data_IF_171542372574
#
_entry.id   IF_171542372574
#
_cell.length_a   1.000
_cell.length_b   1.000
_cell.length_c   1.000
_cell.angle_alpha   90.00
_cell.angle_beta   90.00
_cell.angle_gamma   90.00
#
_symmetry.space_group_name_H-M   'P 1'
#
loop_
_entity.id
_entity.type
_entity.pdbx_description
1 polymer ?
#
# COMPACT_ATOMS: atom_id res chain seq x y z
N UNK A 1 10.04 46.28 57.38
CA UNK A 1 9.78 46.90 56.02
C UNK A 1 10.43 45.70 54.94
N UNK A 2 9.99 44.98 54.40
CA UNK A 2 10.22 44.31 53.31
C UNK A 2 9.04 43.79 52.18
N UNK A 3 9.06 44.62 51.37
CA UNK A 3 8.22 44.43 50.43
C UNK A 3 8.95 43.16 49.20
N UNK A 4 8.39 41.72 49.22
CA UNK A 4 8.39 41.14 48.42
C UNK A 4 7.25 41.44 47.26
N UNK A 5 8.33 41.14 46.29
CA UNK A 5 7.47 41.42 44.95
C UNK A 5 7.38 39.56 44.15
N UNK A 6 6.47 39.45 43.74
CA UNK A 6 5.98 38.42 43.13
C UNK A 6 6.05 38.63 42.02
N UNK A 7 6.79 38.42 40.93
CA UNK A 7 7.03 38.72 39.68
C UNK A 7 5.64 37.20 38.94
N UNK A 8 5.26 37.53 38.49
CA UNK A 8 3.68 36.77 37.76
C UNK A 8 4.17 36.77 35.69
N UNK A 9 4.93 35.24 36.11
CA UNK A 9 5.49 35.46 34.50
C UNK A 9 4.61 34.10 33.91
N UNK A 10 3.22 35.04 33.06
CA UNK A 10 2.21 34.18 32.17
C UNK A 10 3.47 33.78 31.04
N UNK A 11 3.46 32.35 31.28
CA UNK A 11 3.56 31.36 30.15
C UNK A 11 2.51 31.30 29.57
N UNK A 12 2.69 32.22 28.45
CA UNK A 12 1.76 31.75 26.61
C UNK A 12 2.34 30.61 26.21
N UNK A 13 1.17 29.58 26.47
CA UNK A 13 1.16 28.14 25.71
C UNK A 13 0.50 28.46 23.78
N UNK A 14 1.69 28.37 23.15
CA UNK A 14 1.52 28.59 21.46
C UNK A 14 1.27 27.74 21.06
N UNK A 15 -0.32 27.55 21.49
CA UNK A 15 -1.44 26.39 21.02
C UNK A 15 -0.80 26.61 19.22
N UNK A 16 -0.16 25.34 19.07
CA UNK A 16 0.19 24.75 17.88
C UNK A 16 -0.90 25.03 16.41
N UNK A 17 -1.11 25.65 15.14
CA UNK A 17 -1.39 26.27 14.17
C UNK A 17 -2.84 25.22 14.17
N UNK A 18 -3.98 25.19 14.18
CA UNK A 18 -5.33 24.49 13.59
C UNK A 18 -4.84 24.37 12.12
N UNK A 19 -4.36 23.10 11.24
CA UNK A 19 -4.24 22.76 10.16
C UNK A 19 -5.83 22.94 9.53
N UNK A 20 -6.10 23.64 8.63
CA UNK A 20 -7.30 23.96 7.84
C UNK A 20 -7.22 23.11 6.79
N UNK A 21 -6.51 22.31 6.40
CA UNK A 21 -6.57 21.24 5.37
C UNK A 21 -5.90 19.97 5.66
N UNK A 22 -6.18 19.04 5.11
CA UNK A 22 -5.80 17.45 5.21
C UNK A 22 -4.24 17.56 4.81
N UNK A 23 -3.32 16.92 5.83
CA UNK A 23 -1.90 17.12 5.19
C UNK A 23 -2.12 16.39 3.39
N UNK A 24 -0.93 16.71 2.61
CA UNK A 24 -0.35 16.05 1.55
C UNK A 24 -0.18 14.56 2.65
N UNK A 25 -0.23 13.23 1.48
CA UNK A 25 0.35 12.18 1.46
C UNK A 25 1.90 12.07 0.95
N UNK A 26 2.36 13.54 0.11
CA UNK A 26 3.61 13.11 -0.01
C UNK A 26 4.61 13.47 1.58
N UNK A 27 3.89 14.05 2.20
CA UNK A 27 4.56 14.19 3.59
C UNK A 27 4.66 12.64 4.79
N UNK A 28 4.16 11.91 4.18
CA UNK A 28 3.90 11.07 4.71
C UNK A 28 5.27 9.82 5.46
N UNK A 29 5.28 9.72 6.58
CA UNK A 29 6.92 9.20 6.88
C UNK A 29 6.33 7.29 7.77
N UNK A 30 6.85 6.59 7.09
CA UNK A 30 6.32 4.96 7.70
C UNK A 30 7.13 5.09 9.14
N UNK A 31 8.31 5.61 9.38
CA UNK A 31 8.73 5.69 10.68
C UNK A 31 7.80 6.69 11.53
N UNK A 32 7.21 7.49 11.32
CA UNK A 32 6.48 8.15 11.98
C UNK A 32 5.07 8.17 12.41
N UNK A 33 4.40 7.92 10.82
CA UNK A 33 2.81 7.57 11.04
C UNK A 33 2.51 6.14 10.38
N UNK A 34 3.54 5.48 10.11
CA UNK A 34 3.08 3.94 9.83
C UNK A 34 3.32 3.17 10.65
N UNK A 35 2.48 1.96 11.05
CA UNK A 35 2.03 1.29 12.36
C UNK A 35 3.57 0.41 12.79
N UNK A 36 4.25 0.62 13.81
CA UNK A 36 5.31 -0.49 14.59
C UNK A 36 5.02 -1.69 14.81
N UNK A 37 4.54 -2.25 14.34
CA UNK A 37 4.58 -4.11 14.15
C UNK A 37 3.60 -4.03 12.87
N UNK A 38 4.77 -5.17 12.30
CA UNK A 38 4.38 -5.78 11.69
C UNK A 38 3.23 -6.95 10.64
N UNK A 39 2.75 -6.48 9.18
CA UNK A 39 1.46 -7.61 8.78
C UNK A 39 1.62 -8.66 8.68
N UNK A 40 1.34 -9.02 10.47
CA UNK A 40 1.45 -10.94 10.66
C UNK A 40 0.88 -11.01 11.85
N UNK A 41 -1.06 -11.06 11.36
CA UNK A 41 -2.17 -11.25 12.52
C UNK A 41 -2.11 -12.93 12.69
N UNK A 42 -2.40 -13.54 14.02
CA UNK A 42 -2.87 -14.93 14.27
C UNK A 42 -4.11 -15.04 13.46
N UNK A 43 -4.52 -16.85 13.06
CA UNK A 43 -5.82 -16.87 13.15
C UNK A 43 -5.90 -17.43 11.60
N UNK A 44 -6.94 -17.21 11.03
CA UNK A 44 -7.52 -17.13 9.40
C UNK A 44 -7.96 -15.92 9.00
N UNK A 45 -7.64 -15.46 7.42
CA UNK A 45 -7.39 -14.13 6.87
C UNK A 45 -8.86 -14.14 6.10
N UNK A 46 -9.82 -15.05 6.46
CA UNK A 46 -11.31 -15.21 5.36
C UNK A 46 -12.13 -14.79 6.38
N UNK A 47 -12.90 -13.70 5.78
CA UNK A 47 -14.40 -13.26 6.45
C UNK A 47 -15.19 -14.43 6.46
N UNK A 48 -16.24 -13.68 8.03
CA UNK A 48 -17.70 -14.45 8.38
C UNK A 48 -17.30 -16.43 7.94
N UNK A 49 -18.43 -16.76 7.66
CA UNK A 49 -18.37 -18.08 6.86
C UNK A 49 -17.78 -18.56 5.97
N UNK A 50 -16.85 -17.73 5.63
CA UNK A 50 -15.58 -18.31 4.11
C UNK A 50 -14.46 -18.97 5.59
N UNK A 51 -14.24 -17.88 6.53
CA UNK A 51 -13.05 -18.60 7.27
C UNK A 51 -13.68 -19.57 8.32
N UNK A 52 -14.98 -20.03 8.41
CA UNK A 52 -15.91 -21.21 8.89
C UNK A 52 -15.73 -22.41 8.17
N UNK A 53 -15.77 -22.46 6.46
CA UNK A 53 -16.06 -23.15 5.91
C UNK A 53 -15.08 -23.43 5.32
N UNK A 54 -14.16 -22.68 4.98
CA UNK A 54 -12.43 -22.67 4.42
C UNK A 54 -11.58 -22.80 5.64
N UNK A 55 -11.78 -22.56 6.82
CA UNK A 55 -11.34 -22.31 7.64
C UNK A 55 -10.78 -24.10 8.32
N UNK A 56 -12.09 -24.74 8.26
CA UNK A 56 -12.20 -26.42 8.49
C UNK A 56 -11.58 -26.74 7.39
N UNK A 57 -11.60 -26.86 5.90
CA UNK A 57 -10.86 -27.18 4.80
C UNK A 57 -9.60 -27.09 4.74
N UNK A 58 -9.22 -25.46 5.19
CA UNK A 58 -7.75 -24.80 4.75
C UNK A 58 -7.29 -25.60 6.11
N UNK A 59 -7.50 -25.67 7.49
CA UNK A 59 -6.74 -26.62 8.95
C UNK A 59 -6.33 -27.59 8.00
N UNK A 60 -7.35 -28.40 7.62
CA UNK A 60 -7.02 -29.82 7.01
C UNK A 60 -6.11 -29.88 5.80
N UNK A 61 -6.18 -28.81 5.38
CA UNK A 61 -4.81 -28.33 4.34
C UNK A 61 -3.33 -28.13 4.82
N UNK A 62 -3.02 -27.50 5.64
CA UNK A 62 -2.07 -26.64 6.36
C UNK A 62 -1.98 -25.44 5.99
N UNK A 63 -3.34 -24.56 5.89
CA UNK A 63 -3.45 -23.47 6.15
C UNK A 63 -2.35 -22.78 7.16
N UNK A 64 -1.65 -21.23 6.51
CA UNK A 64 -0.94 -20.87 7.13
C UNK A 64 -1.44 -20.04 8.98
N UNK A 65 -0.27 -20.33 9.73
CA UNK A 65 -0.54 -19.96 11.38
C UNK A 65 -0.94 -18.52 11.54
N UNK A 66 -0.15 -17.37 10.62
CA UNK A 66 -0.56 -16.26 10.00
C UNK A 66 -1.13 -15.76 8.83
N UNK A 67 -1.38 -14.96 8.83
CA UNK A 67 -1.57 -14.52 7.97
C UNK A 67 -2.22 -12.57 7.36
N UNK A 68 -2.05 -11.68 6.76
CA UNK A 68 -1.73 -10.42 6.31
C UNK A 68 -3.11 -9.61 6.07
N UNK A 69 -3.08 -8.28 6.76
CA UNK A 69 -3.95 -7.37 6.52
C UNK A 69 -3.36 -5.67 5.51
N UNK A 70 -2.60 -6.21 4.86
CA UNK A 70 -2.00 -5.58 4.30
C UNK A 70 -2.77 -4.08 3.65
N UNK A 71 -3.77 -4.31 3.17
CA UNK A 71 -5.04 -3.64 2.43
C UNK A 71 -5.43 -2.75 3.43
N UNK A 72 -5.64 -3.17 4.81
CA UNK A 72 -6.57 -2.78 5.98
C UNK A 72 -5.25 -1.95 6.65
N UNK A 73 -4.14 -2.47 6.78
CA UNK A 73 -3.07 -1.26 7.75
C UNK A 73 -2.51 -0.33 6.28
N UNK A 74 -2.20 -0.60 5.77
CA UNK A 74 -2.33 1.07 4.28
C UNK A 74 -3.54 1.86 4.35
N UNK A 75 -4.61 1.20 4.63
CA UNK A 75 -5.74 2.12 4.76
C UNK A 75 -5.98 2.88 6.03
N UNK A 76 -5.55 2.16 7.22
CA UNK A 76 -5.98 2.87 8.24
C UNK A 76 -4.67 3.80 8.74
N UNK A 77 -3.45 4.19 7.87
CA UNK A 77 -2.90 4.21 8.37
C UNK A 77 -2.41 5.78 7.45
N UNK A 78 -3.14 5.52 6.69
CA UNK A 78 -3.53 7.00 5.47
C UNK A 78 -4.64 7.60 6.40
N UNK A 79 -5.83 7.10 7.03
CA UNK A 79 -6.86 7.38 7.57
C UNK A 79 -6.59 8.42 9.02
N UNK A 80 -5.23 7.83 9.37
CA UNK A 80 -5.06 8.63 10.53
C UNK A 80 -3.69 9.78 10.27
N UNK A 81 -3.30 9.33 9.59
CA UNK A 81 -2.77 10.43 8.42
C UNK A 81 -3.29 11.68 8.27
N UNK A 82 -4.31 11.49 7.22
CA UNK A 82 -4.87 12.19 7.00
C UNK A 82 -6.33 13.56 7.92
N UNK A 83 -5.89 12.28 9.00
CA UNK A 83 -6.84 12.89 9.82
C UNK A 83 -6.19 13.38 10.90
N UNK A 84 -5.25 13.98 10.56
CA UNK A 84 -4.15 14.79 11.61
C UNK A 84 -3.63 14.12 12.98
N UNK A 85 -3.78 12.34 13.02
CA UNK A 85 -3.75 11.84 14.18
C UNK A 85 -2.89 11.14 14.34
N UNK A 86 -2.17 11.33 15.44
CA UNK A 86 -1.06 9.87 15.54
C UNK A 86 -1.42 8.75 15.34
N UNK A 87 -0.95 7.91 14.72
CA UNK A 87 -0.80 6.50 14.63
C UNK A 87 -0.40 5.81 16.42
N UNK A 88 -1.63 4.93 16.35
CA UNK A 88 -1.36 3.76 17.74
C UNK A 88 0.02 3.61 18.49
N UNK A 89 0.63 3.88 19.13
CA UNK A 89 1.91 3.49 19.67
C UNK A 89 2.14 2.28 19.58
N UNK A 90 1.62 1.11 19.57
CA UNK A 90 1.67 -0.08 19.88
C UNK A 90 2.86 -0.38 18.63
N UNK A 91 3.97 -1.12 19.34
CA UNK A 91 4.47 -2.15 18.61
C UNK A 91 4.47 -3.44 18.44
N UNK A 92 3.18 -3.93 19.21
CA UNK A 92 2.78 -5.42 19.32
C UNK A 92 0.97 -5.65 18.61
N UNK A 93 1.42 -6.36 17.23
CA UNK A 93 -0.05 -6.98 16.72
C UNK A 93 -1.22 -6.88 17.49
N UNK A 94 -2.33 -6.47 17.06
CA UNK A 94 -3.48 -6.49 17.88
C UNK A 94 -4.31 -7.41 18.09
N UNK A 95 -4.55 -8.35 18.57
CA UNK A 95 -5.20 -9.69 18.87
C UNK A 95 -6.54 -8.97 18.53
N UNK A 96 -7.48 -10.39 17.83
CA UNK A 96 -8.74 -10.60 17.41
C UNK A 96 -9.89 -9.86 18.08
N UNK A 97 -10.76 -8.88 18.45
CA UNK A 97 -11.65 -8.18 19.17
C UNK A 97 -10.86 -7.31 19.93
N UNK A 98 -9.71 -6.94 20.00
CA UNK A 98 -9.17 -5.42 20.33
C UNK A 98 -9.58 -4.66 19.03
N UNK A 99 -9.72 -3.25 19.27
CA UNK A 99 -10.58 -2.07 18.62
C UNK A 99 -9.71 -1.75 17.19
N UNK A 100 -8.40 -1.75 17.87
CA UNK A 100 -7.42 -1.62 16.29
C UNK A 100 -7.60 -2.39 15.46
N UNK A 101 -7.85 -3.89 15.54
CA UNK A 101 -7.93 -4.97 15.00
C UNK A 101 -9.42 -5.09 13.91
N UNK A 102 -10.39 -4.79 15.01
CA UNK A 102 -11.47 -4.76 14.19
C UNK A 102 -11.58 -3.36 13.06
N UNK A 103 -10.94 -2.43 13.31
CA UNK A 103 -10.77 -1.09 12.65
C UNK A 103 -9.66 -1.99 11.59
N UNK A 104 -8.71 -2.33 11.59
CA UNK A 104 -7.52 -2.82 10.43
C UNK A 104 -8.56 -4.06 9.65
N UNK A 105 -9.46 -4.32 10.45
CA UNK A 105 -9.70 -5.57 9.39
C UNK A 105 -10.73 -5.09 8.81
N UNK A 106 -11.79 -4.08 8.83
CA UNK A 106 -12.67 -3.29 8.48
C UNK A 106 -12.34 -3.06 7.32
N UNK A 107 -11.18 -2.13 7.47
CA UNK A 107 -10.02 -1.56 6.18
C UNK A 107 -10.22 -2.18 5.22
N UNK A 108 -9.32 -3.50 5.80
CA UNK A 108 -9.30 -4.80 5.33
C UNK A 108 -10.02 -5.08 3.95
N UNK A 109 -11.01 -5.27 4.63
CA UNK A 109 -12.55 -5.38 3.81
C UNK A 109 -12.79 -4.37 2.32
N UNK A 110 -12.77 -3.11 3.23
CA UNK A 110 -12.69 -2.46 2.45
C UNK A 110 -11.79 -2.18 1.00
N UNK A 111 -10.15 -2.09 1.12
CA UNK A 111 -9.18 -2.67 0.36
C UNK A 111 -9.80 -3.60 -0.82
N UNK A 112 -10.42 -4.50 -0.86
CA UNK A 112 -10.53 -5.26 -1.74
C UNK A 112 -12.25 -4.93 -2.78
N UNK A 113 -12.66 -3.76 -2.17
CA UNK A 113 -13.71 -3.31 -3.09
C UNK A 113 -15.15 -3.90 -2.49
N UNK A 114 -16.24 -2.92 -3.06
CA UNK A 114 -17.63 -3.77 -3.22
C UNK A 114 -17.57 -4.82 -4.04
N UNK A 115 -18.06 -6.38 -3.37
CA UNK A 115 -18.31 -7.21 -3.83
C UNK A 115 -16.80 -8.39 -4.05
N UNK A 116 -16.04 -7.52 -3.32
CA UNK A 116 -14.25 -8.33 -3.38
C UNK A 116 -13.92 -8.19 -4.45
N UNK A 117 -14.31 -7.37 -5.63
CA UNK A 117 -13.99 -7.07 -6.65
C UNK A 117 -12.40 -6.95 -7.20
N UNK A 118 -11.96 -6.17 -6.01
CA UNK A 118 -10.18 -6.18 -6.13
C UNK A 118 -9.27 -7.10 -6.06
N UNK A 119 -10.08 -8.34 -5.40
CA UNK A 119 -9.80 -10.02 -5.66
C UNK A 119 -9.47 -10.21 -7.13
N UNK A 120 -10.60 -10.23 -7.49
CA UNK A 120 -10.53 -10.65 -9.01
C UNK A 120 -10.04 -9.70 -10.19
N UNK A 121 -9.64 -8.60 -9.70
CA UNK A 121 -8.86 -7.76 -10.35
C UNK A 121 -7.25 -8.74 -10.12
N UNK A 122 -6.56 -8.64 -8.67
CA UNK A 122 -5.46 -9.17 -8.44
C UNK A 122 -5.74 -10.77 -9.09
N UNK A 123 -6.51 -11.87 -9.28
CA UNK A 123 -6.89 -13.27 -10.06
C UNK A 123 -6.53 -13.24 -11.58
N UNK A 124 -7.26 -12.22 -12.14
CA UNK A 124 -7.24 -11.58 -13.50
C UNK A 124 -5.59 -11.36 -13.98
N UNK A 125 -4.94 -10.45 -13.35
CA UNK A 125 -3.87 -9.99 -13.78
C UNK A 125 -2.58 -11.20 -13.32
N UNK A 126 -2.84 -12.26 -12.35
CA UNK A 126 -2.24 -13.54 -12.09
C UNK A 126 -2.27 -14.12 -13.50
N UNK A 127 -2.99 -14.14 -14.10
CA UNK A 127 -3.50 -14.87 -15.21
C UNK A 127 -2.64 -14.77 -16.70
N UNK A 128 -2.28 -13.68 -16.64
CA UNK A 128 -1.73 -12.41 -18.08
C UNK A 128 -0.40 -12.96 -18.01
N UNK A 129 0.42 -13.26 -18.69
CA UNK A 129 1.79 -12.99 -18.93
C UNK A 129 2.26 -11.22 -18.07
N UNK A 130 3.56 -11.83 -18.20
CA UNK A 130 4.37 -10.31 -17.80
C UNK A 130 4.84 -9.07 -18.57
N UNK A 131 5.05 -9.89 -19.51
CA UNK A 131 5.48 -8.53 -20.95
C UNK A 131 4.50 -9.06 -22.30
N UNK A 132 4.17 -7.96 -23.07
CA UNK A 132 3.23 -8.16 -24.42
C UNK A 132 2.08 -6.98 -24.26
N UNK A 133 1.90 -7.24 -25.26
CA UNK A 133 0.20 -5.98 -25.66
C UNK A 133 -0.65 -6.57 -24.65
N UNK A 134 -0.95 -7.87 -24.03
CA UNK A 134 -1.91 -7.98 -23.37
C UNK A 134 -0.93 -8.60 -22.05
N UNK A 135 -0.30 -7.91 -21.32
CA UNK A 135 0.23 -8.42 -20.04
C UNK A 135 0.17 -7.56 -18.42
N UNK A 136 0.34 -8.16 -17.61
CA UNK A 136 0.86 -7.28 -16.21
C UNK A 136 1.57 -6.30 -16.34
N UNK A 137 2.63 -5.98 -17.22
CA UNK A 137 3.35 -5.07 -17.56
C UNK A 137 2.80 -3.66 -18.52
N UNK A 138 2.04 -4.30 -19.05
CA UNK A 138 0.98 -3.18 -19.88
C UNK A 138 0.00 -2.73 -19.38
N UNK A 139 -1.08 -3.29 -18.54
CA UNK A 139 -1.76 -3.03 -17.60
C UNK A 139 -1.15 -2.17 -16.55
N UNK A 140 0.16 -2.35 -16.05
CA UNK A 140 0.65 -1.50 -15.31
C UNK A 140 0.93 -0.23 -15.46
N UNK A 141 1.44 -0.18 -17.25
CA UNK A 141 1.67 0.99 -17.94
C UNK A 141 0.42 2.36 -17.85
N UNK A 142 -0.55 1.41 -17.98
CA UNK A 142 -1.67 2.13 -18.38
C UNK A 142 -2.31 2.40 -17.54
N UNK A 143 -2.07 1.88 -15.78
CA UNK A 143 -2.61 2.39 -14.57
C UNK A 143 -1.52 3.26 -14.17
N UNK A 144 -0.49 3.29 -14.50
CA UNK A 144 0.59 4.39 -13.96
C UNK A 144 0.20 6.60 -13.65
N UNK A 145 -0.29 6.60 -14.99
CA UNK A 145 -0.57 8.14 -15.04
C UNK A 145 -1.91 8.61 -14.29
N UNK A 146 -3.15 7.98 -14.11
CA UNK A 146 -3.68 8.37 -12.83
C UNK A 146 -3.19 8.58 -11.40
N UNK A 147 -2.15 7.14 -10.87
CA UNK A 147 -1.71 7.04 -9.96
C UNK A 147 -1.00 8.01 -9.53
N UNK A 148 0.04 8.44 -10.42
CA UNK A 148 1.17 9.93 -10.56
C UNK A 148 0.19 11.16 -10.68
N UNK A 149 -0.59 11.22 -11.19
CA UNK A 149 -1.40 12.83 -11.24
C UNK A 149 -2.20 12.74 -9.88
N UNK A 150 -3.19 11.48 -8.95
CA UNK A 150 -3.28 11.41 -7.76
C UNK A 150 -2.18 12.00 -6.98
N UNK A 151 -0.78 11.03 -6.73
CA UNK A 151 -0.03 11.77 -5.95
C UNK A 151 0.58 13.05 -6.08
N UNK A 152 0.61 13.48 -7.02
CA UNK A 152 0.95 15.32 -7.61
C UNK A 152 0.21 15.78 -7.07
N UNK A 153 -1.13 15.88 -6.60
CA UNK A 153 -2.40 16.27 -5.70
C UNK A 153 -2.11 16.34 -4.23
N UNK A 154 -1.16 15.42 -3.73
CA UNK A 154 -0.94 15.11 -2.48
C UNK A 154 -1.95 14.25 -1.98
N UNK A 155 -2.51 13.66 -2.90
CA UNK A 155 -3.82 12.30 -2.48
C UNK A 155 -3.32 11.16 -1.99
N UNK A 156 -3.83 10.44 -1.36
CA UNK A 156 -3.19 8.94 -1.17
C UNK A 156 -3.29 8.05 -2.60
N UNK A 157 -2.06 6.94 -2.34
CA UNK A 157 -2.77 5.87 -3.53
C UNK A 157 -2.18 5.05 -2.77
N UNK A 158 -3.13 3.99 -2.96
CA UNK A 158 -2.70 2.41 -2.47
C UNK A 158 -2.33 1.58 -3.66
N UNK A 159 -1.11 0.64 -3.62
CA UNK A 159 -0.29 0.20 -4.90
C UNK A 159 -1.21 -1.03 -4.74
N UNK A 160 -1.76 -2.03 -5.27
CA UNK A 160 -1.85 -3.21 -5.33
C UNK A 160 -0.69 -3.54 -5.71
N UNK A 161 0.30 -4.64 -5.68
CA UNK A 161 1.38 -5.21 -5.85
C UNK A 161 0.72 -6.80 -6.53
N UNK A 162 1.47 -7.30 -7.61
CA UNK A 162 0.76 -8.25 -8.20
C UNK A 162 2.06 -9.50 -8.24
N UNK A 163 2.48 -10.07 -6.94
CA UNK A 163 3.99 -11.25 -6.89
C UNK A 163 4.01 -12.16 -7.46
N UNK A 164 2.74 -12.88 -7.18
CA UNK A 164 2.81 -14.16 -8.22
C UNK A 164 1.56 -14.36 -9.76
N UNK A 165 1.87 -15.45 -9.95
CA UNK A 165 1.33 -16.11 -10.88
C UNK A 165 0.12 -17.05 -10.95
N UNK A 166 -0.59 -17.93 -11.78
CA UNK A 166 -1.56 -18.45 -11.77
C UNK A 166 -1.16 -19.95 -11.52
N UNK A 167 0.02 -20.24 -12.30
CA UNK A 167 0.80 -21.29 -11.98
C UNK A 167 1.44 -21.74 -10.73
N UNK A 168 1.20 -20.63 -10.08
CA UNK A 168 2.49 -20.68 -8.97
C UNK A 168 1.72 -21.04 -8.04
N UNK A 169 0.35 -20.03 -7.55
CA UNK A 169 -0.75 -20.09 -6.74
C UNK A 169 -2.11 -19.42 -7.63
N UNK A 170 -3.04 -20.29 -7.28
CA UNK A 170 -4.38 -19.01 -7.47
C UNK A 170 -4.91 -18.39 -6.62
N UNK A 171 -4.30 -18.28 -5.46
CA UNK A 171 -4.90 -17.70 -4.47
C UNK A 171 -4.55 -15.98 -4.28
N UNK A 172 -5.47 -14.54 -4.36
CA UNK A 172 -5.08 -13.93 -4.48
C UNK A 172 -4.46 -13.03 -3.44
N UNK A 173 -4.58 -13.73 -2.49
CA UNK A 173 -4.09 -13.22 -1.24
C UNK A 173 -2.15 -13.31 -0.85
N UNK A 174 -1.93 -13.91 -1.88
CA UNK A 174 -0.42 -13.80 -2.21
C UNK A 174 0.09 -12.71 -2.60
N UNK A 175 -0.52 -11.92 -3.16
CA UNK A 175 -0.28 -10.58 -3.38
C UNK A 175 0.07 -9.92 -2.10
N UNK A 176 0.11 -8.26 -2.91
CA UNK A 176 0.46 -7.38 -1.81
C UNK A 176 -0.36 -6.11 -2.13
N UNK A 177 -0.56 -5.23 -0.59
CA UNK A 177 -0.99 -4.13 -0.67
C UNK A 177 0.28 -2.95 0.17
N UNK A 178 0.14 -1.47 -0.51
CA UNK A 178 1.45 -1.04 0.23
C UNK A 178 0.47 0.86 -0.45
N UNK A 179 1.15 1.58 0.89
CA UNK A 179 0.98 2.77 0.77
C UNK A 179 1.97 3.69 0.20
N UNK A 180 1.65 4.46 -0.95
CA UNK A 180 2.50 4.98 -1.61
C UNK A 180 2.37 6.73 -1.10
N UNK A 181 3.39 7.07 -0.98
CA UNK A 181 3.72 8.15 -0.69
C UNK A 181 4.10 9.27 -1.26
N UNK A 182 5.21 8.89 -2.24
CA UNK A 182 5.65 9.94 -3.34
C UNK A 182 6.27 8.92 -4.35
N UNK A 183 5.74 10.24 -5.73
CA UNK A 183 6.41 9.48 -6.80
C UNK A 183 7.52 10.39 -7.64
N UNK A 184 8.80 9.79 -8.51
CA UNK A 184 9.62 10.66 -8.87
C UNK A 184 9.88 9.62 -10.05
N UNK A 185 9.64 10.70 -11.53
CA UNK A 185 9.75 10.32 -12.50
C UNK A 185 11.38 10.90 -13.21
N UNK A 186 12.17 9.40 -13.31
CA UNK A 186 13.34 10.33 -14.56
C UNK A 186 13.10 10.56 -15.94
N UNK A 187 13.96 11.73 -16.47
CA UNK A 187 14.23 11.27 -17.69
C UNK A 187 14.42 10.08 -18.68
N UNK A 188 14.11 9.63 -19.51
CA UNK A 188 14.04 8.73 -20.43
C UNK A 188 15.75 8.35 -21.08
N UNK A 189 16.49 7.45 -20.23
CA UNK A 189 17.50 6.85 -20.35
C UNK A 189 17.90 6.78 -22.09
N UNK A 190 19.25 6.92 -22.63
CA UNK A 190 19.92 6.48 -23.86
C UNK A 190 19.39 5.27 -24.27
N UNK A 191 19.01 4.25 -23.45
CA UNK A 191 18.35 2.99 -23.69
C UNK A 191 17.15 2.70 -23.66
N UNK A 192 16.21 4.02 -23.84
CA UNK A 192 15.10 3.94 -24.19
C UNK A 192 14.06 3.40 -23.04
N UNK A 193 14.81 3.88 -21.61
CA UNK A 193 13.71 3.08 -20.28
C UNK A 193 13.43 4.56 -19.40
N UNK A 194 12.66 4.96 -19.70
CA UNK A 194 11.93 5.85 -18.34
C UNK A 194 11.54 5.06 -17.23
N UNK A 195 12.45 5.51 -15.86
CA UNK A 195 12.00 5.15 -14.76
C UNK A 195 11.08 6.08 -13.88
N UNK A 196 10.10 5.41 -13.32
CA UNK A 196 9.43 5.45 -12.55
C UNK A 196 9.61 5.11 -10.54
N UNK A 197 9.63 5.86 -9.98
CA UNK A 197 9.68 5.44 -8.31
C UNK A 197 8.70 5.98 -7.26
N UNK A 198 8.07 5.16 -6.49
CA UNK A 198 7.31 5.23 -5.74
C UNK A 198 7.44 5.21 -4.56
N UNK A 199 8.09 6.40 -3.34
CA UNK A 199 8.00 6.15 -2.17
C UNK A 199 7.24 4.95 -1.13
N UNK A 200 7.06 4.25 -0.42
CA UNK A 200 6.28 3.62 0.03
C UNK A 200 6.04 3.53 1.07
N UNK A 201 5.16 3.13 2.02
CA UNK A 201 4.50 2.42 3.77
C UNK A 201 4.33 1.10 2.75
N UNK A 202 5.54 0.02 3.38
CA UNK A 202 4.84 -1.48 3.25
C UNK A 202 4.48 -2.21 4.62
N UNK A 203 3.56 -2.62 5.28
CA UNK A 203 3.15 -2.91 6.07
C UNK A 203 3.80 -4.27 6.57
N UNK A 204 4.85 -4.91 5.58
CA UNK A 204 5.29 -6.17 6.03
C UNK A 204 6.66 -5.54 6.53
N UNK A 205 7.23 -4.13 6.81
CA UNK A 205 8.24 -3.69 7.19
C UNK A 205 8.21 -2.57 7.85
N UNK A 206 7.77 -2.53 8.97
CA UNK A 206 7.58 -1.38 9.86
C UNK A 206 8.51 -0.42 10.15
N UNK A 207 8.40 0.94 10.09
CA UNK A 207 8.91 1.57 10.17
C UNK A 207 9.76 2.21 8.74
N UNK A 208 10.16 1.40 7.79
CA UNK A 208 10.57 1.30 6.71
C UNK A 208 11.12 2.77 5.81
N UNK A 209 11.75 3.68 6.35
CA UNK A 209 11.43 4.82 5.84
C UNK A 209 11.97 5.11 3.86
N UNK A 210 12.83 4.05 3.80
CA UNK A 210 13.42 3.47 2.29
C UNK A 210 12.62 2.84 1.45
N UNK A 211 11.75 2.07 1.55
CA UNK A 211 10.84 1.16 1.45
C UNK A 211 10.42 1.48 -0.15
N UNK A 212 10.31 1.48 -1.55
CA UNK A 212 10.09 1.53 -2.66
C UNK A 212 9.77 0.60 -3.60
N UNK A 213 8.51 1.12 -4.37
CA UNK A 213 8.24 0.41 -5.70
C UNK A 213 8.84 1.05 -6.99
N UNK A 214 9.98 0.37 -7.77
CA UNK A 214 10.58 1.31 -8.82
C UNK A 214 9.85 0.41 -9.92
N UNK A 215 9.54 1.30 -11.31
CA UNK A 215 8.78 0.44 -12.72
C UNK A 215 9.88 0.79 -13.43
N UNK A 216 10.50 0.69 -14.07
CA UNK A 216 10.61 0.60 -15.67
C UNK A 216 10.18 0.53 -16.70
N UNK A 217 9.69 1.55 -17.25
CA UNK A 217 9.07 1.76 -18.28
C UNK A 217 9.99 1.75 -19.78
N UNK A 218 9.91 0.75 -20.57
CA UNK A 218 10.46 0.13 -21.93
C UNK A 218 9.70 -0.55 -22.74
N UNK A 219 10.56 -0.79 -23.66
CA UNK A 219 10.09 -1.62 -25.01
C UNK A 219 10.63 -3.02 -24.73
N UNK A 220 9.91 -3.81 -25.05
CA UNK A 220 9.76 -5.58 -24.55
C UNK A 220 10.07 -6.31 -25.98
N UNK A 221 9.25 -5.56 -27.00
CA UNK A 221 9.42 -6.30 -28.52
C UNK A 221 8.55 -5.31 -29.48
N UNK A 222 9.05 -6.43 -30.91
CA UNK A 222 8.13 -5.60 -31.85
C UNK A 222 6.92 -6.34 -31.58
N UNK A 223 5.68 -5.98 -32.41
CA UNK A 223 4.04 -6.81 -33.00
C UNK A 223 4.17 -5.77 -34.12
N UNK A 224 3.87 -7.29 -35.31
CA UNK A 224 3.54 -6.60 -36.57
C UNK A 224 2.09 -6.09 -36.73
N UNK A 225 1.91 -5.27 -37.43
CA UNK A 225 0.37 -4.42 -36.63
C UNK A 225 0.30 -4.07 -39.11
N UNK A 226 -0.67 -4.65 -39.20
CA UNK A 226 -0.12 -4.89 -40.68
C UNK A 226 0.81 -5.15 -41.25
N UNK A 227 1.27 -4.44 -42.09
CA UNK A 227 2.96 -4.44 -42.45
C UNK A 227 4.10 -3.53 -41.44
N UNK A 228 3.30 -2.91 -40.58
CA UNK A 228 4.52 -1.78 -39.76
C UNK A 228 4.88 -3.16 -38.17
N UNK A 229 6.02 -3.16 -37.97
CA UNK A 229 6.50 -3.18 -36.71
C UNK A 229 6.22 -2.23 -35.57
N UNK A 230 5.49 -2.11 -34.66
CA UNK A 230 5.37 -1.39 -33.63
C UNK A 230 5.88 -1.94 -32.41
N UNK A 231 6.77 -0.81 -31.67
CA UNK A 231 7.45 -1.61 -30.50
C UNK A 231 5.85 -1.62 -29.41
N UNK A 232 5.97 -3.38 -28.69
CA UNK A 232 5.12 -3.28 -27.45
C UNK A 232 6.02 -2.83 -26.12
N UNK A 233 5.74 -1.67 -25.70
CA UNK A 233 5.74 -0.87 -24.32
C UNK A 233 5.03 -1.31 -23.24
N UNK A 234 6.07 -1.54 -22.27
CA UNK A 234 5.20 -1.85 -21.07
C UNK A 234 6.10 -1.74 -19.84
N UNK A 235 5.83 -2.18 -18.56
CA UNK A 235 6.57 -1.84 -17.31
C UNK A 235 7.15 -3.49 -16.81
N UNK A 236 8.27 -3.37 -15.81
CA UNK A 236 8.69 -3.81 -15.50
C UNK A 236 9.67 -3.30 -13.48
N UNK A 237 8.48 -4.06 -12.68
CA UNK A 237 8.31 -3.39 -11.43
C UNK A 237 9.08 -4.18 -10.24
N UNK A 238 10.18 -3.90 -9.36
CA UNK A 238 10.76 -4.40 -8.12
C UNK A 238 10.28 -3.82 -6.86
N UNK A 239 9.89 -4.27 -5.70
CA UNK A 239 9.75 -3.93 -4.60
C UNK A 239 11.24 -3.48 -3.58
N UNK A 240 11.69 -2.82 -3.37
CA UNK A 240 12.82 -2.11 -2.64
C UNK A 240 13.08 -1.74 -1.35
N UNK A 241 13.20 -2.45 -0.34
CA UNK A 241 13.40 -2.32 1.26
C UNK A 241 14.90 -2.61 1.87
N UNK A 242 15.34 -1.74 2.16
CA UNK A 242 16.96 -1.77 2.62
C UNK A 242 16.84 -2.61 3.60
N UNK A 243 17.99 -3.12 3.71
CA UNK A 243 18.49 -4.69 4.14
C UNK A 243 18.13 -5.41 3.89
N UNK A 244 16.86 -5.95 3.07
CA UNK A 244 15.99 -7.05 2.07
C UNK A 244 16.29 -7.47 0.47
N UNK A 245 16.34 -8.27 -0.03
CA UNK A 245 16.13 -8.83 -1.14
C UNK A 245 15.24 -8.59 -1.83
N UNK A 246 15.45 -7.56 -3.08
CA UNK A 246 14.56 -6.85 -3.67
C UNK A 246 13.69 -8.07 -4.29
N UNK A 247 12.30 -7.94 -4.41
CA UNK A 247 11.36 -8.47 -4.94
C UNK A 247 10.76 -7.88 -6.04
N UNK A 248 10.94 -9.27 -7.04
CA UNK A 248 10.07 -8.55 -8.63
C UNK A 248 8.86 -8.70 -8.12
N UNK A 249 7.94 -7.71 -9.34
CA UNK A 249 6.38 -7.03 -8.89
C UNK A 249 6.28 -7.91 -10.38
N UNK A 250 5.00 -8.38 -10.76
CA UNK A 250 4.61 -8.44 -12.00
C UNK A 250 3.64 -7.60 -12.65
N UNK A 251 3.13 -6.78 -11.91
CA UNK A 251 1.96 -5.70 -12.33
C UNK A 251 1.94 -4.51 -11.13
N UNK A 252 1.45 -3.77 -11.46
CA UNK A 252 1.07 -2.67 -10.23
C UNK A 252 0.20 -1.78 -10.78
N UNK A 253 -1.21 -1.80 -9.60
CA UNK A 253 -1.95 -0.70 -10.13
C UNK A 253 -2.91 -0.58 -8.83
N UNK A 254 -3.83 0.82 -9.24
CA UNK A 254 -4.18 1.42 -7.84
C UNK A 254 -5.49 0.77 -7.21
N UNK A 255 -5.04 0.47 -5.70
CA UNK A 255 -6.40 -0.13 -4.87
C UNK A 255 -7.13 1.24 -4.61
N UNK A 256 -8.67 1.44 -5.22
CA UNK A 256 -9.42 2.57 -4.80
C UNK A 256 -9.28 2.66 -3.31
N UNK A 257 -9.26 4.13 -2.80
CA UNK A 257 -9.04 4.36 -1.04
C UNK A 257 -9.78 5.74 -1.31
N UNK A 258 -11.11 5.20 -0.17
CA UNK A 258 -12.00 6.25 0.02
C UNK A 258 -11.41 6.80 2.34
N UNK A 259 -11.15 7.83 2.14
CA UNK A 259 -11.02 8.41 3.55
C UNK A 259 -12.11 7.93 4.46
N UNK A 260 -11.68 7.27 6.18
CA UNK A 260 -12.33 7.30 6.92
C UNK A 260 -11.48 8.35 8.33
N UNK A 261 -12.47 8.65 9.08
CA UNK A 261 -11.93 9.09 10.32
C UNK A 261 -11.73 7.89 11.14
N UNK A 262 -10.70 7.89 11.58
CA UNK A 262 -10.41 6.58 12.60
C UNK A 262 -11.02 6.94 13.67
N UNK A 263 -11.86 5.43 14.36
CA UNK A 263 -12.61 5.72 15.71
C UNK A 263 -11.98 6.49 16.97
N UNK A 264 -12.63 7.22 17.73
CA UNK A 264 -11.84 7.49 18.87
C UNK A 264 -11.48 6.34 19.99
N UNK A 265 -10.33 7.12 20.62
CA UNK A 265 -9.89 5.75 21.98
C UNK A 265 -8.84 4.70 21.60
N UNK A 266 -8.44 4.83 19.88
CA UNK A 266 -7.85 4.03 19.19
C UNK A 266 -6.21 4.46 19.24
#
# INVERSE_FOLDING_TARGET
>A
MMRSLLTITTAIALGAPIRTAPPSINEFRPSAHGFAFANSFKGSPLPGALGVFGGALGAAAGAPSSFGLCGGMSFVAADFYLAGRAIPATSTVPARGHPLYDYIYARQVDSLGPNIELAAKFSRWMDVPDQGPVSAGAFTLGALPPMLDQLGRGEPVVLGLVLTDSSRSREPWHNHQVLACEAAMEAESPRGITRCTFRIYDPNYPRADGASVRIDLRAFGLVRIGHDLSPVLGAQAIREVPGFRATRIRGVFDMPYEPRTPPDGL
#
